data_IF_013019756992
#
_entry.id   IF_013019756992
#
_cell.length_a   1.000
_cell.length_b   1.000
_cell.length_c   1.000
_cell.angle_alpha   90.00
_cell.angle_beta   90.00
_cell.angle_gamma   90.00
#
_symmetry.space_group_name_H-M   'P 1'
#
loop_
_entity.id
_entity.type
_entity.pdbx_description
1 polymer ?
#
# COMPACT_ATOMS: atom_id res chain seq x y z
N UNK A 1 -3.47 7.64 18.82
CA UNK A 1 -2.26 7.10 17.60
C UNK A 1 -0.91 8.48 17.60
N UNK A 2 0.10 8.26 17.50
CA UNK A 2 1.23 9.00 17.54
C UNK A 2 1.73 9.68 16.39
N UNK A 3 0.37 10.38 15.69
CA UNK A 3 0.19 10.59 14.40
C UNK A 3 1.39 11.65 14.35
N UNK A 4 1.33 12.44 14.88
CA UNK A 4 2.29 13.62 15.25
C UNK A 4 3.96 13.13 14.40
N UNK A 5 4.23 12.11 14.59
CA UNK A 5 5.78 11.47 14.23
C UNK A 5 5.41 11.28 12.46
N UNK A 6 4.33 11.27 11.94
CA UNK A 6 4.21 11.33 10.41
C UNK A 6 4.45 12.52 10.00
N UNK A 7 4.42 13.78 10.42
CA UNK A 7 4.39 15.32 9.58
C UNK A 7 5.07 15.72 8.56
N UNK A 8 6.04 14.79 8.38
CA UNK A 8 6.91 15.16 7.20
C UNK A 8 7.50 14.14 6.32
N UNK A 9 6.60 12.80 6.70
CA UNK A 9 6.79 11.87 5.49
C UNK A 9 5.64 11.32 5.17
N UNK A 10 5.79 11.24 3.70
CA UNK A 10 4.88 10.87 2.78
C UNK A 10 4.34 9.35 3.48
N UNK A 11 3.20 9.31 3.21
CA UNK A 11 2.71 7.70 3.46
C UNK A 11 0.70 7.39 3.00
N UNK A 12 1.49 5.90 2.31
CA UNK A 12 0.33 5.12 1.86
C UNK A 12 -0.57 4.22 2.80
N UNK A 13 -1.20 4.04 2.84
CA UNK A 13 -2.18 2.89 3.68
C UNK A 13 -2.49 2.13 2.98
N UNK A 14 -2.58 0.90 3.03
CA UNK A 14 -3.66 -0.28 2.47
C UNK A 14 -3.73 -1.43 3.81
N UNK A 15 -4.93 -1.64 3.40
CA UNK A 15 -5.64 -2.76 4.34
C UNK A 15 -6.52 -3.21 3.69
N UNK A 16 -7.12 -4.56 4.01
CA UNK A 16 -7.96 -5.65 3.31
C UNK A 16 -9.17 -5.85 4.78
N UNK A 17 -10.40 -6.03 4.61
CA UNK A 17 -11.29 -6.16 5.67
C UNK A 17 -11.46 -7.78 5.96
N UNK A 18 -10.79 -8.56 5.19
CA UNK A 18 -10.31 -10.11 5.45
C UNK A 18 -9.53 -10.17 6.59
N UNK A 19 -8.36 -9.41 6.65
CA UNK A 19 -7.11 -9.56 7.51
C UNK A 19 -7.52 -10.09 9.13
N UNK A 20 -7.88 -11.42 8.86
CA UNK A 20 -7.86 -12.04 10.01
C UNK A 20 -6.02 -11.60 11.61
N UNK A 21 -5.70 -11.07 11.15
CA UNK A 21 -4.15 -10.95 11.92
C UNK A 21 -3.98 -9.38 11.77
N UNK A 22 -4.47 -8.83 11.59
CA UNK A 22 -4.83 -7.10 12.01
C UNK A 22 -6.24 -6.31 11.47
N UNK A 23 -6.89 -6.32 12.89
CA UNK A 23 -8.41 -6.30 12.16
C UNK A 23 -8.23 -4.89 11.55
N UNK A 24 -9.12 -4.79 10.03
CA UNK A 24 -9.10 -3.39 9.61
C UNK A 24 -9.82 -2.00 10.08
N UNK A 25 -10.41 -2.20 11.08
CA UNK A 25 -11.06 -1.68 12.76
C UNK A 25 -9.64 -0.53 13.31
N UNK A 26 -9.06 -1.17 13.63
CA UNK A 26 -7.54 -0.48 13.67
C UNK A 26 -6.32 0.42 12.71
N UNK A 27 -6.84 0.03 11.73
CA UNK A 27 -6.24 0.96 10.42
C UNK A 27 -7.10 1.76 10.15
N UNK A 28 -8.34 1.71 10.67
CA UNK A 28 -9.50 3.03 10.26
C UNK A 28 -9.48 3.75 11.77
N UNK A 29 -8.77 3.57 12.03
CA UNK A 29 -9.06 4.44 13.82
C UNK A 29 -7.52 4.99 13.08
N UNK A 30 -6.15 4.93 13.03
CA UNK A 30 -5.12 4.95 12.84
C UNK A 30 -5.35 6.57 11.17
N UNK A 31 -6.33 6.08 10.39
CA UNK A 31 -6.25 7.23 9.31
C UNK A 31 -7.59 7.62 9.98
N UNK A 32 -8.27 7.76 10.83
CA UNK A 32 -9.08 8.77 11.19
C UNK A 32 -8.50 9.84 12.16
N UNK A 33 -7.64 9.27 12.66
CA UNK A 33 -6.30 10.62 13.45
C UNK A 33 -5.54 10.79 12.83
N UNK A 34 -5.06 10.44 11.60
CA UNK A 34 -4.26 10.92 10.95
C UNK A 34 -4.84 12.11 10.30
N UNK A 35 -6.18 12.41 9.86
CA UNK A 35 -7.25 13.18 9.11
C UNK A 35 -7.61 13.95 10.13
N UNK A 36 -7.64 13.66 11.77
CA UNK A 36 -8.04 14.81 12.73
C UNK A 36 -6.64 15.62 12.93
N UNK A 37 -5.83 14.92 12.49
CA UNK A 37 -4.30 15.76 12.78
C UNK A 37 -3.69 16.66 11.92
N UNK A 38 -5.10 16.74 10.53
CA UNK A 38 -4.59 17.70 9.78
C UNK A 38 -3.65 16.88 8.19
N UNK A 39 -3.00 15.98 8.49
CA UNK A 39 -2.14 15.16 7.44
C UNK A 39 -2.97 15.00 6.21
N UNK A 40 -1.92 15.31 5.19
CA UNK A 40 -2.47 14.49 3.63
C UNK A 40 -1.18 13.15 3.53
N UNK A 41 -2.52 12.07 3.04
CA UNK A 41 -1.61 10.81 3.19
C UNK A 41 -2.50 10.06 1.80
N UNK A 42 -2.36 9.03 1.62
CA UNK A 42 -2.89 8.58 0.64
C UNK A 42 -3.68 6.57 1.32
N UNK A 43 -4.52 6.34 1.03
CA UNK A 43 -5.26 5.19 1.56
C UNK A 43 -6.08 4.43 0.86
N UNK A 44 -6.43 3.16 0.93
CA UNK A 44 -7.19 2.28 0.02
C UNK A 44 -7.09 1.01 1.00
N UNK A 45 -8.72 0.59 1.26
CA UNK A 45 -8.89 -0.11 1.81
C UNK A 45 -9.38 -1.47 1.10
N UNK A 46 -9.05 -2.51 0.74
CA UNK A 46 -9.65 -3.73 -0.03
C UNK A 46 -10.68 -4.15 0.81
N UNK A 47 -11.80 -4.41 0.04
CA UNK A 47 -13.05 -5.67 0.32
C UNK A 47 -12.52 -6.38 -0.31
N UNK A 48 -12.56 -7.76 0.67
CA UNK A 48 -12.66 -8.99 0.80
C UNK A 48 -11.48 -10.10 -0.66
N UNK A 49 -10.40 -9.13 -0.65
CA UNK A 49 -9.83 -9.71 -1.64
C UNK A 49 -8.58 -10.99 -1.06
N UNK A 50 -8.63 -11.83 -1.77
CA UNK A 50 -8.03 -13.01 -1.64
C UNK A 50 -6.63 -12.67 -0.98
N UNK A 51 -5.81 -13.77 0.35
CA UNK A 51 -4.68 -13.56 0.99
C UNK A 51 -4.62 -13.17 2.36
N UNK A 52 -5.99 -12.08 2.81
CA UNK A 52 -5.96 -12.24 4.13
C UNK A 52 -4.88 -10.87 4.43
N UNK A 53 -4.04 -11.44 5.34
CA UNK A 53 -2.68 -10.20 5.57
C UNK A 53 -1.65 -10.37 4.74
N UNK A 54 -1.84 -11.42 4.39
CA UNK A 54 -0.39 -11.59 3.00
C UNK A 54 -0.84 -11.15 1.22
N UNK A 55 -2.54 -10.08 1.04
CA UNK A 55 -2.93 -10.16 -0.29
C UNK A 55 -2.27 -9.31 -0.95
N UNK A 56 -1.02 -8.32 -0.69
CA UNK A 56 -0.32 -7.83 -1.87
C UNK A 56 1.06 -8.57 -2.03
N UNK A 57 1.00 -9.61 -0.88
CA UNK A 57 2.32 -10.60 -1.51
C UNK A 57 2.21 -11.85 -2.32
N UNK A 58 1.11 -12.08 -2.52
CA UNK A 58 0.51 -13.75 -3.20
C UNK A 58 0.78 -13.00 -4.96
N UNK A 59 1.08 -14.15 -5.29
CA UNK A 59 1.66 -14.68 -6.93
C UNK A 59 -0.23 -14.48 -7.36
N UNK A 60 -0.83 -13.01 -7.44
CA UNK A 60 -1.99 -13.11 -8.04
C UNK A 60 -1.78 -11.74 -9.02
N UNK A 61 -3.27 -11.53 -9.95
CA UNK A 61 -2.72 -10.26 -10.69
C UNK A 61 -3.47 -9.08 -10.06
N UNK A 62 -4.32 -9.39 -9.11
CA UNK A 62 -4.77 -8.36 -8.06
C UNK A 62 -3.49 -7.81 -7.27
N UNK A 63 -2.42 -8.95 -6.59
CA UNK A 63 -1.18 -8.48 -5.72
C UNK A 63 -0.36 -7.93 -6.41
N UNK A 64 -0.52 -7.96 -7.22
CA UNK A 64 0.77 -7.51 -8.72
C UNK A 64 0.21 -6.01 -8.89
N UNK A 65 -0.91 -6.20 -8.97
CA UNK A 65 -1.51 -4.47 -9.33
C UNK A 65 -1.06 -3.54 -8.03
N UNK A 66 -1.37 -4.25 -7.08
CA UNK A 66 -1.47 -3.38 -5.94
C UNK A 66 0.16 -2.82 -5.24
N UNK A 67 1.01 -4.05 -5.89
CA UNK A 67 2.57 -3.80 -5.75
C UNK A 67 2.89 -2.32 -7.03
N UNK A 68 1.99 -2.96 -7.86
CA UNK A 68 2.92 -1.42 -9.18
C UNK A 68 2.00 -0.34 -8.64
N UNK A 69 1.08 -0.17 -7.89
CA UNK A 69 0.79 1.27 -6.86
C UNK A 69 1.64 1.44 -5.86
N UNK A 70 1.96 0.67 -4.89
CA UNK A 70 2.99 1.12 -4.06
C UNK A 70 4.35 1.45 -4.95
N UNK A 71 4.64 0.72 -5.72
CA UNK A 71 6.22 1.15 -6.44
C UNK A 71 5.85 2.60 -7.05
N UNK A 72 4.88 3.00 -8.03
CA UNK A 72 4.47 4.19 -8.39
C UNK A 72 4.31 5.41 -7.66
N UNK A 73 3.69 5.24 -5.98
CA UNK A 73 4.16 5.95 -5.29
C UNK A 73 5.33 6.46 -5.11
N UNK A 74 6.07 5.13 -4.65
CA UNK A 74 7.38 5.32 -4.12
C UNK A 74 8.37 6.05 -5.45
N UNK A 75 7.68 5.88 -6.50
CA UNK A 75 8.64 6.28 -7.40
C UNK A 75 8.37 8.01 -7.36
N UNK A 76 7.54 8.53 -7.10
CA UNK A 76 7.16 9.91 -6.98
C UNK A 76 8.46 10.55 -5.86
N UNK A 77 8.90 9.66 -4.99
CA UNK A 77 9.48 10.24 -3.97
C UNK A 77 10.87 10.25 -3.99
N UNK A 78 11.05 8.92 -4.48
CA UNK A 78 12.55 8.15 -4.79
C UNK A 78 13.06 8.52 -5.96
N UNK A 79 12.56 8.89 -7.12
CA UNK A 79 13.09 8.97 -8.30
C UNK A 79 14.26 7.65 -8.71
N UNK A 80 13.73 6.68 -8.55
CA UNK A 80 14.42 5.41 -9.08
C UNK A 80 14.36 5.61 -10.33
N UNK A 81 16.09 5.48 -11.21
CA UNK A 81 16.38 5.10 -11.80
C UNK A 81 15.66 4.27 -13.17
N UNK A 82 14.96 3.57 -13.17
CA UNK A 82 14.09 2.56 -13.39
C UNK A 82 12.15 2.29 -12.56
N UNK A 83 11.98 3.28 -13.27
CA UNK A 83 9.98 2.89 -12.47
C UNK A 83 10.10 1.86 -12.88
N UNK A 84 9.09 1.41 -12.22
CA UNK A 84 7.98 0.52 -12.83
C UNK A 84 6.93 1.02 -13.02
N UNK A 85 6.43 0.83 -14.21
CA UNK A 85 5.33 1.26 -14.69
C UNK A 85 3.82 0.55 -15.07
N UNK A 86 4.57 -0.73 -15.31
CA UNK A 86 3.69 -1.88 -15.78
C UNK A 86 3.76 -3.11 -15.60
N UNK A 87 2.63 -4.00 -15.48
CA UNK A 87 2.83 -5.03 -14.98
C UNK A 87 3.45 -6.32 -15.49
N UNK A 88 3.93 -5.92 -17.01
CA UNK A 88 5.11 -6.24 -17.75
C UNK A 88 6.55 -6.22 -17.21
N UNK A 89 6.30 -5.34 -16.99
CA UNK A 89 7.84 -4.53 -16.03
C UNK A 89 8.36 -5.15 -14.97
N UNK A 90 6.84 -5.16 -14.15
CA UNK A 90 7.05 -5.94 -12.40
C UNK A 90 7.43 -7.58 -12.74
N UNK A 91 6.16 -7.96 -13.11
CA UNK A 91 7.07 -9.62 -13.92
C UNK A 91 8.32 -9.94 -14.62
N UNK A 92 9.15 -9.15 -15.43
CA UNK A 92 10.16 -8.75 -15.95
C UNK A 92 11.42 -8.71 -14.69
N UNK A 93 10.88 -7.87 -13.82
CA UNK A 93 12.06 -7.33 -12.62
C UNK A 93 11.91 -8.73 -11.89
N UNK A 94 10.84 -9.00 -11.27
CA UNK A 94 10.64 -10.49 -10.67
C UNK A 94 10.88 -11.58 -10.48
N UNK A 95 11.48 -11.78 -11.71
CA UNK A 95 10.76 -13.56 -12.66
C UNK A 95 12.02 -13.61 -13.87
N UNK A 96 12.84 -12.13 -13.92
CA UNK A 96 13.79 -11.95 -14.77
C UNK A 96 13.68 -13.00 -16.61
N UNK A 97 12.32 -13.18 -17.22
CA UNK A 97 11.37 -13.69 -18.44
C UNK A 97 10.62 -13.12 -18.87
#
# INVERSE_FOLDING_TARGET
WNTHRMKNTPLLIHTNTNDADVNVLEVEHLIKSLKADGKKFEYKIYKDIPGGHSFNRMDSKVAKEIRLEIYKYLATYLKPAKPLTSLKELQKAGYRY
#
